data_IF_574154926346
#
_entry.id   IF_574154926346
#
_cell.length_a   1.000
_cell.length_b   1.000
_cell.length_c   1.000
_cell.angle_alpha   90.00
_cell.angle_beta   90.00
_cell.angle_gamma   90.00
#
_symmetry.space_group_name_H-M   'P 1'
#
loop_
_entity.id
_entity.type
_entity.pdbx_description
1 polymer ?
#
# COMPACT_ATOMS: atom_id res chain seq x y z
N UNK A 1 -1.94 15.29 12.82
CA UNK A 1 -2.44 15.62 10.99
C UNK A 1 -0.81 14.98 10.57
N UNK A 2 -0.62 13.64 9.98
CA UNK A 2 -0.03 13.63 8.91
C UNK A 2 -0.55 14.13 7.37
N UNK A 3 0.03 15.42 7.90
CA UNK A 3 -0.75 15.67 6.10
C UNK A 3 -0.01 16.03 5.17
N UNK A 4 0.15 14.97 4.07
CA UNK A 4 0.58 15.20 3.07
C UNK A 4 2.38 14.61 3.25
N UNK A 5 2.59 14.03 3.86
CA UNK A 5 4.04 13.37 3.73
C UNK A 5 3.75 12.20 2.80
N UNK A 6 4.91 12.56 1.88
CA UNK A 6 4.53 11.74 0.50
C UNK A 6 6.03 10.90 0.43
N UNK A 7 6.27 9.77 0.26
CA UNK A 7 7.63 8.73 0.39
C UNK A 7 7.25 8.00 -0.73
N UNK A 8 9.08 7.79 -1.51
CA UNK A 8 9.26 6.49 -2.30
C UNK A 8 8.78 5.00 -1.80
N UNK A 9 8.81 4.49 -2.23
CA UNK A 9 8.20 2.87 -2.03
C UNK A 9 8.96 2.39 -1.07
N UNK A 10 10.42 2.27 -0.70
CA UNK A 10 11.51 1.60 0.13
C UNK A 10 10.83 2.35 1.87
N UNK A 11 10.95 3.74 1.33
CA UNK A 11 10.90 4.16 3.00
C UNK A 11 9.58 4.51 2.87
N UNK A 12 8.39 4.33 2.17
CA UNK A 12 7.30 4.10 2.67
C UNK A 12 6.70 2.84 3.18
N UNK A 13 7.56 2.10 2.88
CA UNK A 13 7.21 0.60 3.32
C UNK A 13 7.60 0.77 4.81
N UNK A 14 9.41 1.16 5.01
CA UNK A 14 9.76 1.63 6.26
C UNK A 14 9.18 2.27 7.16
N UNK A 15 8.33 3.30 7.03
CA UNK A 15 7.70 4.34 7.25
C UNK A 15 5.89 3.42 7.98
N UNK A 16 5.73 2.62 6.79
CA UNK A 16 4.29 1.96 7.49
C UNK A 16 4.37 0.50 7.69
N UNK A 17 5.38 0.55 8.10
CA UNK A 17 5.85 -1.21 9.11
C UNK A 17 5.67 -2.00 7.70
N UNK A 18 5.39 -2.13 6.62
CA UNK A 18 5.42 -3.70 5.74
C UNK A 18 6.71 -3.13 4.60
N UNK A 19 6.94 -4.71 4.16
CA UNK A 19 7.60 -4.87 3.23
C UNK A 19 7.58 -4.57 1.78
N UNK A 20 8.53 -3.71 1.13
CA UNK A 20 8.54 -3.31 0.15
C UNK A 20 7.34 -4.39 -1.04
N UNK A 21 7.77 -5.31 -1.04
CA UNK A 21 7.10 -6.42 -1.67
C UNK A 21 5.04 -5.84 -1.61
N UNK A 22 4.88 -5.40 -0.20
CA UNK A 22 3.09 -5.23 0.20
C UNK A 22 2.78 -4.15 -0.58
N UNK A 23 3.85 -3.25 -0.67
CA UNK A 23 3.38 -2.00 -1.36
C UNK A 23 3.28 -2.34 -2.76
N UNK A 24 3.89 -3.08 -3.96
CA UNK A 24 4.01 -3.33 -5.01
C UNK A 24 2.65 -4.13 -5.12
N UNK A 25 2.06 -5.04 -4.14
CA UNK A 25 1.78 -6.16 -4.34
C UNK A 25 -0.16 -5.16 -3.97
N UNK A 26 -0.46 -4.22 -3.05
CA UNK A 26 -1.29 -3.30 -3.06
C UNK A 26 -1.19 -2.32 -4.02
N UNK A 27 -0.43 -1.83 -4.70
CA UNK A 27 -0.45 -1.16 -6.65
C UNK A 27 -1.03 -2.08 -7.20
N UNK A 28 -0.74 -3.63 -7.48
CA UNK A 28 -0.92 -4.19 -8.41
C UNK A 28 -2.15 -4.67 -7.96
N UNK A 29 -2.72 -4.56 -6.93
CA UNK A 29 -4.31 -4.90 -7.08
C UNK A 29 -4.93 -3.83 -6.69
N UNK A 30 -4.47 -2.15 -6.81
CA UNK A 30 -5.25 -1.02 -7.37
C UNK A 30 -5.85 -0.38 -5.81
N UNK A 31 -5.21 -0.93 -5.03
CA UNK A 31 -5.91 -0.45 -3.44
C UNK A 31 -5.07 0.63 -2.80
N UNK A 32 -3.76 0.92 -3.43
CA UNK A 32 -2.79 2.44 -3.80
C UNK A 32 -2.77 3.19 -4.92
N UNK A 33 -2.55 4.11 -5.00
CA UNK A 33 -2.39 4.70 -6.44
C UNK A 33 -0.97 5.88 -5.83
N UNK A 34 -0.18 5.91 -6.75
CA UNK A 34 1.06 6.90 -6.85
C UNK A 34 0.34 8.46 -6.62
N UNK A 35 0.83 9.38 -6.07
CA UNK A 35 0.12 10.39 -6.03
C UNK A 35 1.12 11.47 -6.79
N UNK A 36 2.30 10.73 -7.51
CA UNK A 36 3.66 11.33 -8.14
C UNK A 36 4.69 10.51 -8.45
N UNK A 37 5.68 11.32 -8.35
CA UNK A 37 6.98 10.55 -8.70
C UNK A 37 7.15 10.05 -10.92
N UNK A 38 8.00 8.97 -10.76
CA UNK A 38 7.56 8.36 -12.37
C UNK A 38 7.59 7.05 -12.23
N UNK A 39 6.98 6.34 -13.33
CA UNK A 39 6.85 4.95 -13.36
C UNK A 39 8.16 4.09 -12.81
N UNK A 40 9.01 4.54 -12.57
CA UNK A 40 10.05 3.89 -12.43
C UNK A 40 10.42 4.30 -10.41
N UNK A 41 10.10 4.92 -10.03
CA UNK A 41 10.27 6.00 -8.72
C UNK A 41 8.72 6.36 -8.50
N UNK A 42 7.86 5.44 -8.26
CA UNK A 42 6.39 6.34 -7.95
C UNK A 42 6.50 6.88 -6.41
N UNK A 43 6.09 7.96 -5.75
CA UNK A 43 5.85 8.48 -4.58
C UNK A 43 4.25 8.12 -4.13
N UNK A 44 4.05 7.81 -2.80
CA UNK A 44 3.24 7.17 -2.11
C UNK A 44 2.65 8.28 -1.11
N UNK A 45 1.48 8.83 -0.92
CA UNK A 45 0.75 9.21 0.11
C UNK A 45 1.30 8.26 1.46
N UNK A 46 1.21 8.62 2.61
CA UNK A 46 1.59 7.56 3.45
C UNK A 46 0.26 7.36 4.60
N UNK A 47 -0.82 8.52 4.00
CA UNK A 47 -2.21 8.54 4.46
C UNK A 47 -2.77 7.53 3.62
N UNK A 48 -2.86 6.65 2.58
CA UNK A 48 -3.20 6.18 1.78
C UNK A 48 -2.85 4.50 2.13
N UNK A 49 -1.68 4.68 2.58
CA UNK A 49 -0.33 3.27 2.97
C UNK A 49 -0.98 3.00 3.85
N UNK A 50 -1.28 3.88 5.01
CA UNK A 50 -2.46 3.68 6.45
C UNK A 50 -3.39 3.13 6.14
N UNK A 51 -4.32 3.77 5.06
CA UNK A 51 -5.60 3.21 5.18
C UNK A 51 -5.57 1.66 3.86
N UNK A 52 -4.85 1.58 3.52
CA UNK A 52 -4.83 0.09 2.83
C UNK A 52 -4.19 -1.12 3.70
N UNK A 53 -3.48 -0.75 5.02
CA UNK A 53 -3.04 -1.60 6.07
C UNK A 53 -4.10 -1.83 6.82
N UNK A 54 -5.21 -0.95 7.39
CA UNK A 54 -6.64 -0.86 8.00
C UNK A 54 -7.28 -1.67 7.41
N UNK A 55 -7.64 -1.44 5.95
CA UNK A 55 -8.63 -1.96 5.09
C UNK A 55 -9.02 -3.71 5.35
N UNK A 56 -10.16 -3.65 5.30
CA UNK A 56 -10.53 -5.17 6.15
C UNK A 56 -9.65 -6.43 4.58
N UNK A 57 -8.55 -7.07 5.33
CA UNK A 57 -8.32 -7.69 4.36
C UNK A 57 -9.49 -8.57 3.58
N UNK A 58 -9.52 -9.66 2.57
CA UNK A 58 -10.62 -10.56 1.93
C UNK A 58 -10.63 -11.80 3.01
N UNK A 59 -11.40 -11.80 3.62
CA UNK A 59 -11.57 -13.20 4.75
C UNK A 59 -11.10 -14.48 3.70
N UNK A 60 -9.80 -14.87 3.36
CA UNK A 60 -9.93 -16.43 2.86
C UNK A 60 -11.51 -16.53 3.01
N UNK A 61 -12.40 -16.94 2.28
CA UNK A 61 -13.61 -17.80 2.31
C UNK A 61 -13.03 -19.02 2.24
N UNK A 62 -12.95 -20.19 3.16
CA UNK A 62 -12.52 -21.19 2.88
C UNK A 62 -13.32 -22.02 1.81
N UNK A 63 -13.38 -22.00 1.15
CA UNK A 63 -13.85 -22.96 0.09
C UNK A 63 -13.77 -24.07 0.60
N UNK A 64 -14.90 -24.51 1.20
CA UNK A 64 -15.67 -25.57 1.77
C UNK A 64 -16.43 -26.15 0.43
N UNK A 65 -15.77 -27.05 -0.40
CA UNK A 65 -16.32 -27.87 -1.48
C UNK A 65 -16.46 -28.91 -1.28
N UNK A 66 -18.04 -29.14 -1.00
CA UNK A 66 -18.91 -30.30 -0.66
C UNK A 66 -18.35 -31.52 -1.01
#
# INVERSE_FOLDING_TARGET
MDGMRVLPADLAALATGVQPATIRDWRRRGLIKPVGGTPRRPLYALADLHAAKQAPKPRRQLQTAA
#
